data_IF_656183994001
#
_entry.id   IF_656183994001
#
_cell.length_a   1.000
_cell.length_b   1.000
_cell.length_c   1.000
_cell.angle_alpha   90.00
_cell.angle_beta   90.00
_cell.angle_gamma   90.00
#
_symmetry.space_group_name_H-M   'P 1'
#
loop_
_entity.id
_entity.type
_entity.pdbx_description
1 polymer ?
#
# COMPACT_ATOMS: atom_id res chain seq x y z
N UNK A 1 -14.54 -6.88 11.20
CA UNK A 1 -13.70 -5.70 12.61
C UNK A 1 -12.83 -5.13 11.15
N UNK A 2 -13.19 -3.47 12.12
CA UNK A 2 -12.20 -2.41 11.33
C UNK A 2 -10.88 -2.56 12.65
N UNK A 3 -9.96 -3.12 12.36
CA UNK A 3 -8.35 -3.24 13.13
C UNK A 3 -8.43 -1.59 12.82
N UNK A 4 -8.46 -1.24 14.49
CA UNK A 4 -7.50 0.05 14.36
C UNK A 4 -6.55 0.36 15.12
N UNK A 5 -5.58 1.04 14.30
CA UNK A 5 -4.29 1.67 13.74
C UNK A 5 -4.29 2.81 14.44
N UNK A 6 -3.21 2.70 15.35
CA UNK A 6 -2.46 3.72 16.62
C UNK A 6 -1.49 3.70 16.59
N UNK A 7 -0.78 5.14 16.81
CA UNK A 7 0.24 6.11 16.42
C UNK A 7 1.34 4.77 17.52
N UNK A 8 2.54 4.98 16.52
CA UNK A 8 3.87 4.02 16.55
C UNK A 8 3.08 2.22 16.52
N UNK A 9 1.98 2.05 15.88
CA UNK A 9 2.04 0.50 15.33
C UNK A 9 3.12 -0.06 14.53
N UNK A 10 3.55 -1.17 15.58
CA UNK A 10 4.69 -2.35 14.09
C UNK A 10 3.94 -3.58 13.98
N UNK A 11 3.93 -3.44 12.90
CA UNK A 11 3.41 -4.93 12.40
C UNK A 11 2.28 -4.53 11.86
N UNK A 12 1.80 -3.61 11.55
CA UNK A 12 0.63 -3.24 10.65
C UNK A 12 0.68 -3.80 9.50
N UNK A 13 -0.01 -4.34 9.05
CA UNK A 13 -0.25 -5.07 7.24
C UNK A 13 -0.82 -3.84 6.09
N UNK A 14 -0.61 -3.20 5.44
CA UNK A 14 -1.27 -2.29 4.42
C UNK A 14 -1.45 -3.28 3.04
N UNK A 15 -2.48 -3.78 2.35
CA UNK A 15 -2.33 -4.62 0.93
C UNK A 15 -3.35 -3.32 0.05
N UNK A 16 -2.64 -3.10 -1.17
CA UNK A 16 -2.83 -2.44 -1.81
C UNK A 16 -3.26 -3.81 -3.13
N UNK A 17 -4.34 -3.03 -3.88
CA UNK A 17 -4.57 -3.97 -5.07
C UNK A 17 -4.49 -2.99 -6.49
N UNK A 18 -3.78 -3.36 -7.50
CA UNK A 18 -3.87 -2.88 -8.38
C UNK A 18 -4.69 -3.39 -9.66
N UNK A 19 -5.54 -3.49 -10.12
CA UNK A 19 -7.19 -3.52 -10.77
C UNK A 19 -6.74 -2.31 -12.44
N UNK A 20 -7.03 -2.97 -13.69
CA UNK A 20 -7.39 -2.10 -14.78
C UNK A 20 -8.69 -2.98 -15.41
N UNK A 21 -9.57 -1.92 -15.36
CA UNK A 21 -11.09 -2.40 -15.76
C UNK A 21 -10.89 -3.10 -17.01
N UNK A 22 -10.00 -2.78 -17.86
CA UNK A 22 -9.97 -2.99 -19.39
C UNK A 22 -9.36 -4.36 -19.73
N UNK A 23 -8.78 -5.18 -18.81
CA UNK A 23 -8.38 -6.15 -18.78
C UNK A 23 -9.21 -7.63 -18.10
N UNK A 24 -9.48 -8.32 -18.70
CA UNK A 24 -9.80 -10.06 -18.08
C UNK A 24 -8.54 -10.93 -17.65
N UNK A 25 -8.30 -11.17 -16.82
CA UNK A 25 -9.02 -11.21 -15.14
C UNK A 25 -8.49 -9.60 -15.22
N UNK A 26 -9.31 -8.23 -14.23
CA UNK A 26 -8.77 -6.54 -14.02
C UNK A 26 -7.73 -6.74 -13.31
N UNK A 27 -6.73 -8.00 -12.38
CA UNK A 27 -5.68 -7.48 -11.71
C UNK A 27 -4.97 -7.46 -12.57
N UNK A 28 -4.01 -6.84 -12.42
CA UNK A 28 -2.61 -5.97 -13.07
C UNK A 28 -1.53 -7.50 -12.72
N UNK A 29 -1.25 -8.18 -13.20
CA UNK A 29 0.14 -9.08 -13.10
C UNK A 29 1.53 -8.30 -12.73
N UNK A 30 2.09 -8.53 -11.76
CA UNK A 30 3.18 -8.57 -11.30
C UNK A 30 4.46 -8.99 -11.80
N UNK A 31 4.49 -9.78 -12.73
CA UNK A 31 5.19 -10.52 -13.42
C UNK A 31 6.36 -9.45 -13.47
N UNK A 32 8.21 -9.34 -13.48
CA UNK A 32 8.82 -8.59 -13.73
C UNK A 32 8.75 -7.19 -13.60
N UNK A 33 8.10 -7.10 -12.35
CA UNK A 33 7.88 -5.74 -11.70
C UNK A 33 9.68 -5.32 -11.13
N UNK A 34 9.88 -3.86 -11.53
CA UNK A 34 11.38 -3.55 -11.55
C UNK A 34 11.00 -2.21 -10.25
N UNK A 35 9.78 -1.97 -10.03
CA UNK A 35 9.24 -1.35 -9.12
C UNK A 35 8.08 -1.86 -8.10
N UNK A 36 8.24 -1.84 -6.87
CA UNK A 36 6.71 -2.29 -6.16
C UNK A 36 6.50 -1.16 -4.90
N UNK A 37 5.68 -0.10 -4.77
CA UNK A 37 5.74 0.87 -4.47
C UNK A 37 4.69 0.90 -3.35
N UNK A 38 4.39 1.59 -2.10
CA UNK A 38 3.45 1.81 -1.41
C UNK A 38 3.96 3.25 -1.25
N UNK A 39 2.60 4.31 -1.20
CA UNK A 39 2.73 5.80 -1.01
C UNK A 39 2.20 5.94 0.01
N UNK A 40 2.92 6.69 1.31
CA UNK A 40 1.91 7.23 2.54
C UNK A 40 1.93 8.61 2.47
N UNK A 41 0.61 9.30 2.50
CA UNK A 41 0.68 10.74 2.75
C UNK A 41 0.36 10.70 4.05
N UNK A 42 0.65 11.55 4.87
CA UNK A 42 1.23 12.03 6.42
C UNK A 42 0.07 12.91 6.59
N UNK A 43 -1.12 13.24 7.37
CA UNK A 43 -1.68 13.89 7.87
C UNK A 43 -1.08 16.01 7.54
N UNK A 44 0.19 15.94 8.28
CA UNK A 44 0.89 17.04 7.54
C UNK A 44 1.32 16.88 5.86
N UNK A 45 1.03 15.97 5.04
CA UNK A 45 0.75 16.27 4.18
C UNK A 45 2.29 15.74 3.17
N UNK A 46 3.27 15.69 4.19
CA UNK A 46 4.38 14.66 3.89
C UNK A 46 4.29 13.23 2.82
N UNK A 47 4.69 12.93 2.05
CA UNK A 47 4.75 11.64 1.48
C UNK A 47 6.07 10.74 1.52
N UNK A 48 5.78 9.62 2.50
CA UNK A 48 6.48 8.37 2.39
C UNK A 48 6.55 7.51 1.85
N UNK A 49 7.43 6.74 1.04
CA UNK A 49 7.46 5.98 0.25
C UNK A 49 8.26 5.02 0.74
N UNK A 50 7.38 3.26 0.78
CA UNK A 50 7.97 2.04 0.87
C UNK A 50 7.64 1.12 -0.23
N UNK A 51 8.92 0.52 0.34
CA UNK A 51 8.89 -0.90 -0.80
C UNK A 51 8.22 -1.67 -0.73
N UNK A 52 7.56 -1.94 -1.25
CA UNK A 52 6.09 -3.63 -0.68
C UNK A 52 7.05 -5.12 -1.13
N UNK A 53 6.24 -5.63 -1.13
CA UNK A 53 6.43 -6.64 -1.37
C UNK A 53 5.10 -7.55 -2.11
N UNK A 54 5.45 -8.55 -2.73
CA UNK A 54 4.31 -9.52 -2.91
C UNK A 54 3.45 -10.24 -1.69
N UNK A 55 2.55 -10.36 -1.84
CA UNK A 55 2.50 -11.72 -0.21
C UNK A 55 2.49 -12.87 -0.86
N UNK A 56 3.09 -13.96 0.08
CA UNK A 56 3.71 -15.02 -0.43
C UNK A 56 2.23 -16.23 -0.31
N UNK A 57 0.90 -15.41 -0.06
CA UNK A 57 -0.02 -16.55 -0.46
C UNK A 57 -0.84 -15.67 -1.63
N UNK A 58 -0.18 -14.81 -2.17
CA UNK A 58 -0.64 -14.41 -3.22
C UNK A 58 0.20 -14.78 -4.22
N UNK A 59 0.07 -15.01 -5.75
CA UNK A 59 0.74 -15.08 -7.12
C UNK A 59 0.62 -13.30 -7.42
N UNK A 60 1.79 -13.65 -8.47
CA UNK A 60 1.96 -11.80 -9.45
C UNK A 60 0.88 -11.87 -10.36
N UNK A 61 -0.11 -12.40 -10.26
CA UNK A 61 -1.08 -12.47 -11.53
C UNK A 61 -2.51 -11.81 -10.83
N UNK A 62 -2.22 -11.86 -9.00
CA UNK A 62 -3.68 -11.56 -8.08
C UNK A 62 -3.48 -9.92 -8.37
N UNK A 63 -2.26 -9.09 -8.26
CA UNK A 63 -2.27 -8.04 -8.68
C UNK A 63 -2.05 -7.06 -6.84
N UNK A 64 -1.81 -8.16 -6.13
CA UNK A 64 -1.78 -7.89 -4.45
C UNK A 64 -0.11 -7.20 -4.10
N UNK A 65 0.05 -6.03 -3.86
CA UNK A 65 1.54 -5.97 -2.86
C UNK A 65 0.95 -5.66 -1.41
N UNK A 66 2.31 -5.57 -0.65
CA UNK A 66 1.93 -5.21 0.68
C UNK A 66 2.92 -4.75 1.09
N UNK A 67 3.02 -4.20 2.14
CA UNK A 67 3.84 -3.58 3.46
C UNK A 67 3.70 -3.57 4.64
N UNK A 68 4.47 -3.78 5.80
CA UNK A 68 4.41 -4.02 7.21
C UNK A 68 5.32 -3.14 7.69
N UNK A 69 4.32 -2.36 8.27
CA UNK A 69 5.00 -1.09 9.09
C UNK A 69 5.71 -1.92 9.94
N UNK A 70 7.48 -0.90 10.08
CA UNK A 70 8.20 -0.68 10.91
C UNK A 70 8.06 0.55 11.84
N UNK A 71 9.04 0.40 13.20
CA UNK A 71 9.68 1.33 13.95
C UNK A 71 9.27 2.81 13.28
N UNK A 72 8.29 4.09 13.61
CA UNK A 72 8.70 4.99 13.06
C UNK A 72 7.56 5.65 12.23
N UNK A 73 7.02 4.51 11.18
CA UNK A 73 6.15 4.73 10.24
C UNK A 73 4.89 5.41 9.94
N UNK A 74 4.36 5.13 11.37
CA UNK A 74 3.10 5.40 11.56
C UNK A 74 3.24 6.51 13.21
N UNK A 75 3.93 7.90 12.81
CA UNK A 75 4.52 8.79 13.66
C UNK A 75 3.60 10.11 14.04
N UNK A 76 2.41 10.13 12.97
CA UNK A 76 1.11 10.85 13.32
C UNK A 76 -0.27 10.88 13.47
N UNK A 77 -0.73 10.83 14.49
CA UNK A 77 -2.17 10.78 14.41
C UNK A 77 -2.85 11.77 13.31
N UNK A 78 -3.68 10.68 12.87
CA UNK A 78 -4.80 11.76 12.01
C UNK A 78 -5.32 10.95 10.93
N UNK A 79 -5.70 11.55 9.91
CA UNK A 79 -6.15 10.80 8.64
C UNK A 79 -5.29 10.50 7.65
N UNK A 80 -4.70 9.69 7.26
CA UNK A 80 -3.70 9.09 6.16
C UNK A 80 -4.41 9.08 5.08
N UNK A 81 -3.55 8.96 4.03
CA UNK A 81 -3.80 8.44 2.59
C UNK A 81 -2.92 7.41 2.07
N UNK A 82 -3.12 6.63 1.51
CA UNK A 82 -2.45 5.19 1.01
C UNK A 82 -2.65 4.59 -0.82
N UNK A 83 -1.82 4.95 -1.28
CA UNK A 83 -1.63 4.24 -2.63
C UNK A 83 -0.88 3.36 -3.42
N UNK A 84 -0.79 2.46 -3.95
CA UNK A 84 -0.05 1.52 -4.62
C UNK A 84 0.90 1.98 -6.17
N UNK A 85 1.70 1.78 -6.35
CA UNK A 85 2.34 2.33 -7.50
C UNK A 85 3.68 1.00 -7.65
N UNK A 86 3.45 0.38 -9.23
CA UNK A 86 4.06 -0.67 -10.07
C UNK A 86 4.59 -0.32 -11.26
N UNK A 87 6.02 -0.07 -11.36
CA UNK A 87 6.41 -0.40 -12.54
C UNK A 87 6.86 -1.84 -13.22
N UNK A 88 5.95 -2.12 -14.56
CA UNK A 88 6.67 -2.60 -14.91
C UNK A 88 7.16 -2.46 -16.51
N UNK A 89 7.97 -3.18 -17.33
CA UNK A 89 8.89 -2.36 -18.74
C UNK A 89 7.69 -2.25 -19.67
N UNK A 90 6.03 -3.22 -19.17
CA UNK A 90 5.43 -2.71 -20.12
C UNK A 90 4.72 -1.19 -20.06
N UNK A 91 4.91 -0.66 -18.74
CA UNK A 91 4.28 0.41 -17.92
C UNK A 91 4.01 0.59 -16.84
N UNK A 92 3.44 1.49 -16.22
CA UNK A 92 3.00 2.06 -14.84
C UNK A 92 1.32 1.88 -14.59
N UNK A 93 1.30 1.23 -13.14
CA UNK A 93 0.01 1.75 -12.60
C UNK A 93 0.05 2.19 -11.18
N UNK A 94 -1.05 2.93 -11.12
CA UNK A 94 -1.34 3.46 -9.98
C UNK A 94 -2.46 3.13 -9.23
N UNK A 95 -2.71 2.87 -8.34
CA UNK A 95 -3.75 2.52 -7.76
C UNK A 95 -4.55 3.58 -7.43
N UNK A 96 -5.93 3.37 -7.27
CA UNK A 96 -6.80 4.73 -6.40
C UNK A 96 -6.15 4.89 -5.12
N UNK A 97 -6.81 6.09 -4.57
CA UNK A 97 -6.43 7.26 -3.59
C UNK A 97 -7.15 6.29 -2.55
N UNK A 98 -6.82 5.76 -1.20
CA UNK A 98 -7.58 5.35 -0.03
C UNK A 98 -7.10 6.25 1.18
N UNK A 99 -8.31 6.18 2.21
CA UNK A 99 -7.67 6.66 3.30
C UNK A 99 -8.12 5.94 4.44
N UNK A 100 -7.06 6.44 5.70
CA UNK A 100 -7.17 5.29 7.15
C UNK A 100 -7.09 6.33 7.85
N UNK A 101 -7.59 5.62 9.34
CA UNK A 101 -6.89 7.11 10.60
C UNK A 101 -6.38 5.98 11.73
N UNK A 102 -4.98 6.89 11.65
CA UNK A 102 -3.85 6.57 13.09
C UNK A 102 -4.76 6.97 14.21
N UNK A 103 -4.65 6.26 15.26
CA UNK A 103 -5.43 7.06 16.61
C UNK A 103 -4.34 7.02 17.81
N UNK A 104 -4.61 8.14 18.65
CA UNK A 104 -3.57 7.92 19.68
C UNK A 104 -3.64 7.22 20.66
N UNK A 105 -2.24 6.46 21.14
CA UNK A 105 -2.47 5.78 22.49
C UNK A 105 -2.89 6.05 23.30
N UNK A 106 -3.84 5.66 24.04
CA UNK A 106 -4.59 5.89 25.21
C UNK A 106 -3.96 5.27 26.51
#
# INVERSE_FOLDING_TARGET
>A
MHDEIHQNDIGTKFTVFLVDENQTPPEVDLEGATILEIRFKKPGGAVVVQTASIPSASGTVDGEIEYITVDGDLDEVGMWKIRGRVVLPTGTWTSSEDTFKVNAIF
#
